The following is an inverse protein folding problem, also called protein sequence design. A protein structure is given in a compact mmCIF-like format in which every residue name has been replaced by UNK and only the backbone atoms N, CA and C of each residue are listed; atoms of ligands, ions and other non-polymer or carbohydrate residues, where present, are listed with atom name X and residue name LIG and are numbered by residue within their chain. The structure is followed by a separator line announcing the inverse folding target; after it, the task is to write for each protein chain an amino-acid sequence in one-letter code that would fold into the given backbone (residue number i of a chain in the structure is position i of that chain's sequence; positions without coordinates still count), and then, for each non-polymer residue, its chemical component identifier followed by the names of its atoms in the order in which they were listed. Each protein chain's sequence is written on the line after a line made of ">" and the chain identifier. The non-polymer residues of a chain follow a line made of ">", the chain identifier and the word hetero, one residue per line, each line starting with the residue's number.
data_IF_237174472603
#
_entry.id   IF_237174472603
#
_cell.length_a   1.000
_cell.length_b   1.000
_cell.length_c   1.000
_cell.angle_alpha   90.00
_cell.angle_beta   90.00
_cell.angle_gamma   90.00
#
_symmetry.space_group_name_H-M   'P 1'
#
loop_
_entity.id
_entity.type
_entity.pdbx_description
1 polymer ?
#
# COMPACT_ATOMS: atom_id res chain seq x y z
N UNK A 1 29.39 -31.03 39.35
CA UNK A 1 28.70 -29.81 38.75
C UNK A 1 29.35 -29.75 37.27
N UNK A 2 29.43 -30.75 36.44
CA UNK A 2 29.94 -30.72 35.17
C UNK A 2 28.91 -31.85 34.20
N UNK A 3 27.59 -31.51 34.08
CA UNK A 3 27.06 -32.21 32.99
C UNK A 3 25.61 -31.43 32.44
N UNK A 4 26.06 -29.89 32.25
CA UNK A 4 25.14 -28.89 31.67
C UNK A 4 26.03 -28.27 30.83
N UNK A 5 27.14 -28.52 29.83
CA UNK A 5 27.99 -27.55 29.09
C UNK A 5 28.13 -28.66 27.81
N UNK A 6 27.81 -29.60 27.67
CA UNK A 6 27.92 -30.86 26.27
C UNK A 6 26.36 -30.05 25.53
N UNK A 7 25.91 -29.83 25.92
CA UNK A 7 24.36 -29.67 25.21
C UNK A 7 23.85 -28.73 24.40
N UNK A 8 24.65 -27.56 25.22
CA UNK A 8 24.39 -26.16 24.49
C UNK A 8 25.61 -26.02 23.07
N UNK A 9 26.22 -26.95 22.85
CA UNK A 9 27.47 -26.51 21.71
C UNK A 9 27.28 -27.59 20.55
N UNK A 10 26.22 -28.23 20.58
CA UNK A 10 25.30 -29.13 19.71
C UNK A 10 24.37 -28.60 18.80
N UNK A 11 23.17 -27.01 19.48
CA UNK A 11 22.75 -26.15 19.10
C UNK A 11 23.15 -24.82 18.79
N UNK A 12 23.92 -24.71 18.90
CA UNK A 12 24.91 -23.50 18.60
C UNK A 12 25.84 -23.83 17.00
N UNK A 13 25.54 -25.17 16.92
CA UNK A 13 26.30 -25.54 15.48
C UNK A 13 25.53 -25.54 14.14
N UNK A 14 23.92 -25.93 14.62
CA UNK A 14 22.80 -25.30 13.82
C UNK A 14 22.29 -24.52 13.84
N UNK A 15 22.74 -23.08 14.33
CA UNK A 15 22.36 -21.89 14.01
C UNK A 15 23.27 -20.83 13.14
N UNK A 16 24.57 -21.12 13.04
CA UNK A 16 26.07 -20.61 12.66
C UNK A 16 25.95 -21.33 11.30
N UNK A 17 24.48 -21.49 10.38
CA UNK A 17 25.42 -21.38 8.36
C UNK A 17 24.12 -20.39 7.82
N UNK A 18 24.23 -19.57 7.81
CA UNK A 18 23.77 -18.65 7.76
C UNK A 18 24.71 -17.71 6.88
N UNK A 19 25.88 -17.23 5.97
CA UNK A 19 26.65 -16.91 6.03
C UNK A 19 26.64 -15.90 5.52
N UNK A 20 26.31 -14.40 6.00
CA UNK A 20 26.57 -12.98 5.60
C UNK A 20 27.48 -13.06 3.99
N UNK A 21 26.76 -13.42 2.93
CA UNK A 21 28.27 -12.97 1.77
C UNK A 21 27.46 -11.42 0.99
N UNK A 22 27.35 -10.28 1.42
CA UNK A 22 27.08 -9.43 0.70
C UNK A 22 28.58 -8.92 -0.33
N UNK A 23 29.06 -10.24 -1.02
CA UNK A 23 29.83 -9.81 -2.15
C UNK A 23 29.06 -9.30 -3.29
N UNK A 24 29.46 -7.96 -3.24
CA UNK A 24 29.30 -6.79 -4.45
C UNK A 24 29.76 -7.08 -5.79
N UNK A 25 29.19 -8.39 -6.57
CA UNK A 25 29.62 -8.54 -7.94
C UNK A 25 29.91 -7.20 -8.50
N UNK A 26 31.33 -7.16 -9.22
CA UNK A 26 31.15 -6.00 -10.05
C UNK A 26 30.19 -6.50 -11.04
N UNK A 27 29.55 -5.45 -11.58
CA UNK A 27 28.72 -5.46 -13.36
C UNK A 27 29.74 -5.36 -14.12
N UNK A 28 29.87 -6.60 -14.43
CA UNK A 28 30.72 -6.64 -16.13
C UNK A 28 30.74 -5.75 -17.35
N UNK A 29 31.60 -4.54 -17.07
CA UNK A 29 31.78 -3.82 -18.10
C UNK A 29 32.35 -4.40 -19.32
N UNK A 30 31.35 -5.05 -20.10
CA UNK A 30 31.46 -4.89 -21.64
C UNK A 30 29.89 -4.96 -22.61
N UNK A 31 29.12 -4.18 -23.07
CA UNK A 31 29.95 -4.01 -24.43
C UNK A 31 30.01 -2.07 -24.22
N UNK A 32 30.46 -0.81 -24.39
CA UNK A 32 30.40 -0.14 -25.05
C UNK A 32 30.62 -0.36 -26.96
N UNK A 33 28.98 -0.70 -27.31
CA UNK A 33 29.15 -0.27 -28.60
C UNK A 33 28.23 1.19 -28.48
N UNK A 34 28.84 1.75 -29.54
CA UNK A 34 29.13 3.83 -29.33
C UNK A 34 27.49 4.47 -29.15
N UNK A 35 27.13 4.97 -28.50
CA UNK A 35 25.72 5.53 -27.94
C UNK A 35 25.89 6.62 -29.50
N UNK A 36 25.57 6.23 -30.11
CA UNK A 36 24.98 6.84 -31.86
C UNK A 36 23.56 6.95 -32.22
N UNK A 37 22.74 8.37 -31.65
CA UNK A 37 21.68 8.44 -32.08
C UNK A 37 20.47 8.19 -31.10
N UNK A 38 20.16 8.29 -29.86
CA UNK A 38 19.16 8.09 -28.65
C UNK A 38 18.27 9.04 -28.98
N UNK A 39 17.14 8.88 -30.13
CA UNK A 39 15.75 9.82 -30.29
C UNK A 39 15.36 10.38 -29.00
N UNK A 40 15.16 11.64 -29.11
CA UNK A 40 14.42 11.99 -28.07
C UNK A 40 13.09 11.07 -27.13
N UNK A 41 13.08 10.54 -26.11
CA UNK A 41 12.07 9.86 -25.98
C UNK A 41 11.04 10.35 -25.92
N UNK A 42 9.63 10.02 -25.92
CA UNK A 42 8.33 10.56 -26.27
C UNK A 42 7.86 10.91 -24.68
N UNK A 43 7.41 12.26 -24.25
CA UNK A 43 7.19 12.44 -23.37
C UNK A 43 5.98 11.49 -22.66
N UNK A 44 6.18 10.91 -21.51
CA UNK A 44 5.32 10.98 -21.00
C UNK A 44 3.20 11.66 -20.39
N UNK A 45 2.56 11.13 -20.82
CA UNK A 45 1.40 11.63 -21.29
C UNK A 45 0.23 11.09 -20.12
N UNK A 46 -0.61 11.33 -19.04
CA UNK A 46 -1.37 10.53 -18.00
C UNK A 46 -2.41 10.61 -19.19
N UNK A 47 -3.05 9.10 -19.28
CA UNK A 47 -4.44 8.53 -20.13
C UNK A 47 -5.39 8.30 -19.07
N UNK A 48 -6.38 9.56 -18.77
CA UNK A 48 -7.09 9.63 -17.58
C UNK A 48 -8.34 8.53 -17.65
N UNK A 49 -9.08 8.42 -16.86
CA UNK A 49 -10.17 7.34 -16.27
C UNK A 49 -10.78 7.48 -17.69
N UNK A 50 -11.69 6.64 -18.46
CA UNK A 50 -12.09 6.33 -19.13
C UNK A 50 -12.12 7.04 -20.70
N UNK A 51 -10.10 7.30 -20.85
CA UNK A 51 -10.21 8.30 -22.05
C UNK A 51 -9.32 7.42 -23.40
N UNK A 52 -9.92 7.25 -23.92
CA UNK A 52 -9.53 6.07 -25.12
C UNK A 52 -8.59 6.06 -25.90
N UNK A 53 -7.38 5.48 -26.03
CA UNK A 53 -6.11 5.35 -26.60
C UNK A 53 -5.43 3.75 -27.44
N UNK A 54 -5.08 3.96 -28.46
CA UNK A 54 -4.65 2.86 -29.21
C UNK A 54 -2.83 2.80 -29.08
N UNK A 55 -2.15 1.79 -28.55
CA UNK A 55 -1.25 1.07 -28.37
C UNK A 55 -0.82 -0.32 -28.97
N UNK A 56 0.02 -0.06 -29.99
CA UNK A 56 0.40 -1.07 -31.14
C UNK A 56 -0.28 -1.90 -31.43
N UNK A 57 -1.61 -1.27 -31.95
CA UNK A 57 -2.99 -2.04 -32.17
C UNK A 57 -3.99 -2.68 -31.73
N UNK A 58 -3.59 -2.39 -30.18
CA UNK A 58 -4.76 -2.98 -29.10
C UNK A 58 -5.10 -1.58 -28.35
N UNK A 59 -6.49 -1.37 -28.57
CA UNK A 59 -7.89 0.11 -28.04
C UNK A 59 -8.06 0.19 -26.57
N UNK A 60 -7.37 0.57 -25.61
CA UNK A 60 -7.73 0.60 -24.22
C UNK A 60 -8.22 1.82 -23.85
N UNK A 61 -9.63 1.15 -23.17
CA UNK A 61 -10.87 2.60 -23.21
C UNK A 61 -11.31 2.99 -21.75
N UNK A 62 -10.03 2.15 -21.01
CA UNK A 62 -10.20 2.21 -19.48
C UNK A 62 -9.08 3.10 -18.77
N UNK A 63 -8.66 3.77 -19.58
CA UNK A 63 -7.29 4.40 -19.27
C UNK A 63 -6.76 4.31 -18.20
N UNK A 64 -5.93 5.64 -16.72
CA UNK A 64 -5.76 5.24 -15.76
C UNK A 64 -3.75 4.69 -15.46
N UNK A 65 -3.53 5.09 -16.98
CA UNK A 65 -1.84 4.91 -16.89
C UNK A 65 -0.97 6.20 -18.12
N UNK A 66 0.25 5.91 -17.73
CA UNK A 66 1.33 6.64 -17.94
C UNK A 66 1.20 5.98 -19.65
N UNK A 67 1.17 6.84 -20.93
CA UNK A 67 2.00 6.33 -22.36
C UNK A 67 2.73 7.81 -22.37
N UNK A 68 4.27 6.99 -22.69
CA UNK A 68 5.24 7.78 -23.10
C UNK A 68 6.70 7.01 -22.68
N UNK A 69 7.38 7.73 -23.47
CA UNK A 69 9.32 7.10 -23.17
C UNK A 69 9.81 7.80 -21.66
N UNK A 70 9.69 8.69 -21.48
CA UNK A 70 10.42 9.50 -20.24
C UNK A 70 9.34 10.02 -19.63
N UNK A 71 9.77 10.89 -18.07
CA UNK A 71 9.09 11.74 -17.57
C UNK A 71 10.17 12.73 -17.31
N UNK A 72 9.93 14.05 -17.97
CA UNK A 72 10.86 15.12 -18.11
C UNK A 72 10.63 15.65 -16.92
N UNK A 73 12.17 15.29 -16.57
CA UNK A 73 12.82 16.33 -15.00
C UNK A 73 12.02 16.27 -14.16
N UNK A 74 11.48 14.81 -13.68
CA UNK A 74 10.86 14.91 -12.32
C UNK A 74 11.84 12.98 -11.96
N UNK A 75 12.18 13.27 -10.80
CA UNK A 75 12.71 12.23 -10.10
C UNK A 75 11.55 10.92 -9.72
N UNK A 76 11.86 9.52 -10.76
CA UNK A 76 10.94 8.57 -10.60
C UNK A 76 10.93 7.63 -12.02
N UNK A 77 11.31 6.23 -11.45
CA UNK A 77 11.48 5.27 -12.43
C UNK A 77 10.59 5.27 -13.12
N UNK A 78 10.89 4.77 -14.83
CA UNK A 78 10.15 5.07 -15.81
C UNK A 78 9.15 3.32 -15.71
N UNK A 79 9.02 2.35 -14.71
CA UNK A 79 8.62 1.53 -14.24
C UNK A 79 7.49 1.36 -14.70
N UNK A 80 6.56 2.78 -14.58
CA UNK A 80 4.99 3.06 -14.65
C UNK A 80 5.14 2.94 -16.31
N UNK A 81 5.75 3.14 -17.10
CA UNK A 81 5.28 3.60 -18.51
C UNK A 81 5.37 2.33 -19.20
N UNK A 82 4.11 2.85 -20.20
CA UNK A 82 3.73 2.13 -21.61
C UNK A 82 4.51 2.81 -22.52
N UNK A 83 5.39 2.63 -22.88
CA UNK A 83 6.77 2.74 -23.73
C UNK A 83 6.38 2.41 -25.38
N UNK A 84 5.42 3.56 -25.94
CA UNK A 84 4.94 2.84 -27.57
C UNK A 84 6.00 2.46 -28.47
N UNK A 85 6.95 2.76 -27.97
CA UNK A 85 8.77 2.31 -28.94
C UNK A 85 9.06 1.27 -28.72
N UNK A 86 8.59 0.18 -27.50
CA UNK A 86 8.75 -1.03 -26.88
C UNK A 86 7.94 -2.11 -28.23
N UNK A 87 8.67 -3.07 -28.29
CA UNK A 87 8.21 -4.42 -29.40
C UNK A 87 7.13 -4.66 -28.71
N UNK A 88 5.83 -5.29 -29.37
CA UNK A 88 5.35 -5.57 -29.01
C UNK A 88 4.76 -6.85 -29.06
N UNK A 89 4.58 -8.35 -29.03
CA UNK A 89 4.16 -9.37 -29.61
C UNK A 89 2.85 -9.62 -31.05
N UNK A 90 2.42 -9.71 -31.23
CA UNK A 90 1.59 -10.15 -32.20
C UNK A 90 0.10 -10.98 -31.77
N UNK A 91 0.71 -11.93 -30.54
CA UNK A 91 -0.31 -12.61 -30.11
C UNK A 91 0.32 -12.15 -28.30
N UNK A 92 -0.78 -12.66 -27.79
CA UNK A 92 0.15 -12.76 -26.07
C UNK A 92 0.78 -13.34 -25.62
N UNK A 93 1.62 -13.39 -24.62
CA UNK A 93 2.43 -14.73 -23.83
C UNK A 93 2.34 -14.11 -22.54
N UNK A 94 2.74 -15.16 -21.99
CA UNK A 94 2.63 -15.07 -20.29
C UNK A 94 1.79 -14.59 -19.89
N UNK A 95 0.89 -15.01 -19.98
CA UNK A 95 -0.42 -14.65 -19.28
C UNK A 95 -0.51 -14.68 -17.70
N UNK A 96 0.25 -15.95 -17.24
CA UNK A 96 0.52 -15.81 -15.64
C UNK A 96 1.88 -15.33 -15.17
N UNK A 97 2.46 -14.62 -16.03
CA UNK A 97 3.54 -14.15 -15.66
C UNK A 97 4.81 -14.72 -15.14
N UNK A 98 5.15 -15.72 -15.62
CA UNK A 98 6.46 -16.54 -15.19
C UNK A 98 7.58 -15.87 -15.18
N UNK A 99 7.64 -15.23 -16.37
CA UNK A 99 8.88 -14.49 -16.66
C UNK A 99 9.12 -12.95 -16.20
N UNK A 100 8.01 -13.00 -15.84
CA UNK A 100 8.27 -11.04 -14.70
C UNK A 100 9.30 -11.30 -14.09
N UNK A 101 10.10 -10.19 -13.94
CA UNK A 101 10.99 -9.83 -12.61
C UNK A 101 10.25 -9.60 -11.37
N UNK A 102 10.71 -9.83 -10.49
CA UNK A 102 10.32 -9.41 -9.38
C UNK A 102 9.75 -7.97 -9.15
N UNK A 103 10.70 -7.22 -9.69
CA UNK A 103 10.03 -5.87 -9.75
C UNK A 103 9.96 -5.06 -11.39
N UNK A 104 8.36 -5.92 -11.86
CA UNK A 104 8.70 -5.99 -14.13
C UNK A 104 8.01 -4.20 -13.89
N UNK A 105 9.25 -3.75 -15.35
CA UNK A 105 8.41 -2.70 -15.91
C UNK A 105 7.96 -3.08 -17.17
N UNK A 106 7.29 -2.21 -17.75
CA UNK A 106 7.03 -2.41 -19.12
C UNK A 106 7.84 -2.45 -20.01
N UNK A 107 8.90 -2.00 -19.95
CA UNK A 107 10.19 -2.13 -20.57
C UNK A 107 10.95 -3.44 -20.08
N UNK A 108 11.09 -3.93 -19.26
CA UNK A 108 11.92 -5.05 -18.59
C UNK A 108 11.23 -6.39 -19.34
N UNK A 109 9.73 -6.38 -20.02
CA UNK A 109 9.18 -7.94 -20.11
C UNK A 109 9.13 -7.75 -21.22
N UNK A 110 9.26 -9.21 -21.97
CA UNK A 110 9.15 -9.64 -23.18
C UNK A 110 7.89 -9.29 -24.25
N UNK A 111 8.01 -9.40 -25.64
CA UNK A 111 7.06 -8.80 -26.29
C UNK A 111 5.68 -8.99 -26.46
N UNK A 112 6.16 -10.58 -25.85
CA UNK A 112 4.77 -11.43 -25.69
C UNK A 112 4.09 -10.71 -24.47
N UNK A 113 4.76 -10.21 -23.20
CA UNK A 113 4.12 -10.12 -21.94
C UNK A 113 3.81 -8.87 -22.07
N UNK A 114 4.39 -8.09 -23.06
CA UNK A 114 3.34 -6.57 -23.38
C UNK A 114 2.58 -6.65 -23.71
N UNK A 115 2.16 -7.43 -24.84
CA UNK A 115 1.13 -7.46 -25.67
C UNK A 115 0.06 -8.21 -24.36
N UNK A 116 0.10 -9.22 -23.83
CA UNK A 116 -0.76 -9.34 -22.49
C UNK A 116 -1.08 -8.49 -21.52
N UNK A 117 -0.08 -7.68 -21.03
CA UNK A 117 -0.24 -5.96 -20.42
C UNK A 117 -1.47 -5.52 -20.76
N UNK A 118 -0.86 -5.23 -22.54
CA UNK A 118 -1.58 -3.91 -22.97
C UNK A 118 -3.27 -4.73 -23.36
N UNK A 119 -3.70 -6.14 -23.67
CA UNK A 119 -4.86 -6.56 -23.58
C UNK A 119 -5.53 -6.65 -22.22
N UNK A 120 -5.25 -6.84 -21.08
CA UNK A 120 -5.42 -7.15 -19.82
C UNK A 120 -5.73 -5.31 -19.83
N UNK A 121 -5.41 -4.40 -19.85
CA UNK A 121 -5.57 -3.17 -19.86
C UNK A 121 -7.18 -3.05 -20.35
N UNK A 122 -6.82 -2.92 -21.71
CA UNK A 122 -7.94 -3.07 -22.87
C UNK A 122 -9.32 -3.71 -22.56
N UNK A 123 -9.01 -5.12 -21.71
CA UNK A 123 -9.99 -5.91 -21.09
C UNK A 123 -10.66 -5.45 -19.62
N UNK A 124 -10.30 -4.26 -19.22
CA UNK A 124 -11.03 -3.15 -18.48
C UNK A 124 -10.52 -3.75 -16.67
N UNK A 125 -9.11 -4.56 -17.18
CA UNK A 125 -8.27 -4.79 -16.06
C UNK A 125 -9.40 -6.38 -15.31
N UNK A 126 -9.96 -7.07 -15.58
CA UNK A 126 -10.89 -7.67 -14.94
C UNK A 126 -10.51 -9.21 -15.00
N UNK A 127 -9.92 -9.33 -15.38
CA UNK A 127 -9.00 -11.08 -15.40
C UNK A 127 -8.64 -11.49 -14.20
N UNK A 128 -9.27 -11.81 -13.23
CA UNK A 128 -8.50 -12.48 -11.77
C UNK A 128 -7.42 -13.92 -11.98
N UNK A 129 -6.89 -14.67 -13.15
CA UNK A 129 -6.25 -15.39 -13.45
C UNK A 129 -5.07 -14.22 -13.72
N UNK A 130 -4.68 -13.29 -14.26
CA UNK A 130 -3.71 -12.91 -15.00
C UNK A 130 -2.53 -12.54 -13.35
N UNK A 131 -1.19 -12.86 -13.97
CA UNK A 131 -0.19 -12.82 -13.18
C UNK A 131 0.04 -11.94 -12.76
N UNK A 132 0.44 -11.36 -10.94
CA UNK A 132 0.29 -10.47 -9.86
C UNK A 132 1.01 -9.01 -10.32
N UNK A 133 2.38 -9.48 -11.43
CA UNK A 133 3.27 -8.90 -11.82
C UNK A 133 2.67 -7.35 -12.94
N UNK A 134 1.49 -7.83 -13.48
CA UNK A 134 1.05 -7.53 -14.46
C UNK A 134 0.44 -6.18 -13.57
N UNK A 135 -0.04 -6.52 -12.47
CA UNK A 135 -0.92 -5.27 -11.81
C UNK A 135 -0.22 -4.81 -10.94
N UNK A 136 1.26 -5.22 -10.99
CA UNK A 136 2.17 -4.10 -10.11
C UNK A 136 2.64 -3.38 -11.29
N UNK A 137 2.70 -3.55 -12.41
CA UNK A 137 3.08 -2.55 -13.36
C UNK A 137 1.81 -1.40 -13.21
N UNK A 138 0.75 -1.51 -13.29
CA UNK A 138 -0.29 -1.21 -13.00
C UNK A 138 -0.24 0.28 -12.70
N UNK A 139 -0.47 -0.73 -11.11
CA UNK A 139 -0.49 -0.27 -9.55
C UNK A 139 0.79 1.20 -9.49
N UNK A 140 1.77 0.60 -10.29
CA UNK A 140 2.67 1.81 -9.80
C UNK A 140 2.72 3.16 -10.55
N UNK A 141 1.66 3.19 -11.47
CA UNK A 141 1.23 4.67 -12.22
C UNK A 141 0.59 4.85 -11.38
N UNK A 142 -0.69 4.35 -10.82
CA UNK A 142 -1.41 5.10 -9.90
C UNK A 142 -0.68 5.53 -8.66
N UNK A 143 0.43 4.89 -8.06
CA UNK A 143 1.23 5.42 -6.84
C UNK A 143 1.88 6.57 -7.68
N UNK A 144 2.76 6.77 -8.66
CA UNK A 144 3.12 7.79 -9.14
C UNK A 144 2.05 8.99 -9.09
N UNK A 145 0.87 9.28 -9.99
CA UNK A 145 -0.44 9.81 -10.22
C UNK A 145 -0.77 10.19 -8.87
N UNK A 146 -0.92 9.90 -7.95
CA UNK A 146 -1.52 10.25 -6.29
C UNK A 146 -0.28 10.90 -5.38
N UNK A 147 1.00 10.22 -5.75
CA UNK A 147 1.82 10.51 -4.64
C UNK A 147 3.13 12.02 -5.22
N UNK A 148 3.55 11.54 -6.48
CA UNK A 148 4.36 12.58 -7.02
C UNK A 148 3.95 13.73 -7.82
N UNK A 149 2.72 13.18 -8.36
CA UNK A 149 2.25 14.26 -9.51
C UNK A 149 1.14 14.90 -8.39
N UNK A 150 0.60 14.48 -7.29
CA UNK A 150 -0.47 14.83 -6.28
C UNK A 150 -1.32 15.30 -7.10
N UNK A 151 -2.05 14.28 -7.77
CA UNK A 151 -2.94 14.33 -8.39
C UNK A 151 -4.70 14.41 -7.54
N UNK A 152 -4.71 14.96 -6.54
CA UNK A 152 -5.73 14.69 -5.72
C UNK A 152 -6.89 15.02 -5.55
N UNK A 153 -6.98 15.51 -7.39
CA UNK A 153 -8.81 15.53 -7.62
C UNK A 153 -9.18 14.24 -8.07
N UNK A 154 -8.03 13.75 -8.29
CA UNK A 154 -8.35 12.09 -9.01
C UNK A 154 -8.58 10.79 -8.01
N UNK A 155 -8.05 10.98 -6.79
CA UNK A 155 -7.55 10.45 -5.91
C UNK A 155 -8.52 9.33 -5.44
N UNK A 156 -10.43 9.85 -5.52
CA UNK A 156 -11.85 9.58 -5.66
C UNK A 156 -11.42 8.27 -6.25
N UNK A 157 -11.66 8.53 -7.56
CA UNK A 157 -11.60 7.26 -8.88
C UNK A 157 -10.20 6.49 -8.75
N UNK A 158 -9.14 6.60 -8.68
CA UNK A 158 -7.75 5.66 -7.64
C UNK A 158 -8.07 5.02 -6.83
N UNK A 159 -8.78 5.30 -5.62
CA UNK A 159 -9.50 4.52 -4.53
C UNK A 159 -10.64 3.98 -4.89
N UNK A 160 -11.21 4.05 -6.02
CA UNK A 160 -12.55 2.99 -6.30
C UNK A 160 -11.59 1.78 -7.35
N UNK A 161 -10.53 2.06 -7.88
CA UNK A 161 -10.18 1.33 -9.09
C UNK A 161 -9.13 0.14 -7.97
N UNK A 162 -8.95 0.87 -6.84
CA UNK A 162 -7.45 0.23 -6.11
C UNK A 162 -8.60 -1.18 -5.52
N UNK A 163 -9.36 -0.73 -4.82
CA UNK A 163 -10.51 -1.38 -4.12
C UNK A 163 -11.67 -2.68 -5.23
N UNK A 164 -11.24 -2.25 -6.19
CA UNK A 164 -11.90 -3.50 -7.22
C UNK A 164 -10.56 -4.33 -7.63
N UNK A 165 -9.30 -4.07 -7.45
CA UNK A 165 -8.43 -4.86 -7.73
C UNK A 165 -8.36 -5.40 -6.46
N UNK A 166 -8.18 -5.03 -5.35
CA UNK A 166 -8.18 -5.90 -4.27
C UNK A 166 -9.24 -6.68 -4.12
N UNK A 167 -10.22 -6.46 -4.72
CA UNK A 167 -11.56 -7.81 -4.91
C UNK A 167 -11.14 -9.00 -5.56
N UNK A 168 -10.43 -8.31 -6.47
CA UNK A 168 -10.02 -9.73 -7.67
C UNK A 168 -8.66 -10.56 -7.21
N UNK A 169 -8.03 -9.17 -6.22
CA UNK A 169 -6.79 -10.21 -6.56
C UNK A 169 -5.91 -9.98 -5.20
N UNK A 170 -6.97 -9.60 -3.74
CA UNK A 170 -6.79 -9.38 -2.31
C UNK A 170 -5.93 -10.76 -1.77
N UNK A 171 -6.38 -11.94 -2.60
CA UNK A 171 -5.06 -12.98 -2.03
C UNK A 171 -3.93 -12.89 -2.19
N UNK A 172 -3.19 -12.18 -2.93
CA UNK A 172 -1.45 -12.18 -2.77
C UNK A 172 -1.31 -11.20 -1.52
N UNK A 173 -1.09 -11.44 -0.77
CA UNK A 173 -0.60 -10.80 0.63
C UNK A 173 0.25 -9.57 0.17
N UNK A 174 1.33 -9.32 -0.73
CA UNK A 174 2.33 -8.45 -1.03
C UNK A 174 1.07 -7.51 -1.61
N UNK A 175 0.73 -7.81 -2.38
CA UNK A 175 -0.19 -6.36 -3.01
C UNK A 175 -1.34 -6.01 -2.30
N UNK A 176 -1.86 -6.95 -1.35
CA UNK A 176 -3.12 -6.29 -0.32
C UNK A 176 -2.63 -5.07 0.56
N UNK A 177 -1.37 -5.63 1.04
CA UNK A 177 -0.30 -5.02 2.13
C UNK A 177 -0.31 -3.44 1.31
N UNK A 178 0.33 -3.51 -0.15
CA UNK A 178 0.51 -2.04 -0.77
C UNK A 178 -0.77 -1.51 -1.02
N UNK A 179 -2.04 -2.12 -1.55
CA UNK A 179 -3.07 -1.51 -2.14
C UNK A 179 -3.67 -0.93 -0.67
N UNK A 180 -3.62 -1.56 0.27
CA UNK A 180 -4.37 -1.39 1.62
C UNK A 180 -3.83 0.21 2.13
N UNK A 181 -2.64 0.11 2.22
CA UNK A 181 -1.90 2.08 2.46
C UNK A 181 -1.91 2.89 1.34
N UNK A 182 -2.48 2.27 0.22
CA UNK A 182 -2.37 3.31 -0.71
C UNK A 182 -3.85 3.80 -0.54
N UNK A 183 -5.33 2.83 -0.42
CA UNK A 183 -6.22 3.08 0.52
C UNK A 183 -6.74 4.51 1.22
N UNK A 184 -5.33 4.17 2.33
CA UNK A 184 -5.90 5.12 3.71
C UNK A 184 -4.96 6.22 3.33
N UNK A 185 -4.22 6.55 2.39
CA UNK A 185 -4.13 7.94 1.94
C UNK A 185 -4.83 8.25 0.97
N UNK A 186 -5.32 7.69 -0.43
CA UNK A 186 -6.15 8.36 -1.26
C UNK A 186 -7.82 8.52 -0.62
N UNK A 187 -7.94 7.80 0.61
CA UNK A 187 -9.16 8.63 0.87
C UNK A 187 -9.06 9.79 1.99
N UNK A 188 -7.86 9.99 2.53
CA UNK A 188 -7.62 11.34 3.18
C UNK A 188 -7.54 12.09 1.81
N UNK A 189 -6.96 12.16 1.08
CA UNK A 189 -6.43 12.81 0.25
C UNK A 189 -7.89 12.83 -0.65
N UNK A 190 -8.89 12.35 -1.04
CA UNK A 190 -9.85 12.55 -1.63
C UNK A 190 -11.49 13.18 -0.61
N UNK A 191 -11.39 12.96 0.70
CA UNK A 191 -11.70 13.48 1.41
C UNK A 191 -11.19 14.14 2.96
N UNK A 192 -11.32 15.61 2.90
CA UNK A 192 -10.60 16.03 4.01
C UNK A 192 -11.42 16.07 5.33
N UNK A 193 -12.42 15.54 5.37
CA UNK A 193 -13.26 14.83 6.44
C UNK A 193 -13.26 13.40 6.63
N UNK A 194 -12.35 12.84 7.25
CA UNK A 194 -11.84 11.53 7.59
C UNK A 194 -13.04 11.09 8.14
N UNK A 195 -13.46 10.34 7.60
CA UNK A 195 -15.13 9.47 7.86
C UNK A 195 -14.74 8.44 8.96
N UNK A 196 -15.38 8.44 10.39
CA UNK A 196 -14.81 7.27 11.00
C UNK A 196 -15.06 5.72 10.34
N UNK A 197 -14.09 4.85 10.79
CA UNK A 197 -13.49 3.66 10.36
C UNK A 197 -15.07 2.50 11.10
N UNK A 198 -15.35 1.79 9.91
CA UNK A 198 -16.52 0.75 10.18
C UNK A 198 -15.31 0.07 11.60
N UNK A 199 -16.53 -0.61 12.77
CA UNK A 199 -15.59 -1.74 13.71
C UNK A 199 -15.69 -2.83 13.06
N UNK A 200 -14.68 -3.69 12.80
CA UNK A 200 -14.64 -5.12 12.29
C UNK A 200 -14.13 -5.81 13.34
N UNK A 201 -13.95 -7.48 13.51
CA UNK A 201 -13.16 -8.29 14.65
C UNK A 201 -11.35 -8.31 13.56
N UNK A 202 -11.98 -7.52 12.62
CA UNK A 202 -9.91 -7.68 11.76
C UNK A 202 -9.39 -6.35 11.63
N UNK A 203 -9.49 -5.39 12.58
CA UNK A 203 -8.87 -4.02 12.29
C UNK A 203 -7.66 -4.15 12.43
N UNK A 204 -6.68 -5.23 13.63
CA UNK A 204 -5.24 -5.14 13.47
C UNK A 204 -4.91 -5.15 11.86
N UNK A 205 -3.82 -3.98 12.46
CA UNK A 205 -3.33 -4.46 11.02
C UNK A 205 -1.53 -4.85 10.84
N UNK A 206 -1.38 -5.89 11.47
CA UNK A 206 -0.17 -6.34 11.84
C UNK A 206 0.85 -5.77 12.81
N UNK A 207 1.81 -4.90 12.52
CA UNK A 207 2.88 -4.15 13.57
C UNK A 207 2.45 -2.38 13.96
N UNK A 208 1.49 -2.37 13.12
CA UNK A 208 1.21 -0.63 13.22
C UNK A 208 -0.19 -0.97 13.44
N UNK A 209 -0.54 0.30 14.06
CA UNK A 209 -2.37 0.54 13.88
C UNK A 209 -2.41 1.48 12.56
N UNK A 210 -3.68 0.82 12.11
CA UNK A 210 -4.22 1.84 10.34
C UNK A 210 -4.41 3.02 11.11
N UNK A 211 -3.90 3.37 9.19
CA UNK A 211 -3.52 5.26 9.45
C UNK A 211 -4.45 5.68 9.42
N UNK A 212 -6.19 5.07 9.04
CA UNK A 212 -7.04 5.51 8.72
C UNK A 212 -7.72 5.85 10.19
N UNK A 213 -7.53 4.75 11.34
CA UNK A 213 -7.98 4.95 12.60
C UNK A 213 -7.16 5.86 13.46
N UNK A 214 -5.87 6.07 13.15
CA UNK A 214 -4.77 6.88 13.69
C UNK A 214 -5.42 8.55 13.16
N UNK A 215 -6.02 8.82 12.51
CA UNK A 215 -5.84 10.01 11.82
C UNK A 215 -7.44 10.38 12.30
N UNK A 216 -8.46 9.70 12.29
CA UNK A 216 -9.55 9.86 12.80
C UNK A 216 -9.31 10.36 14.54
N UNK A 217 -8.95 9.48 15.45
CA UNK A 217 -8.52 9.40 16.57
C UNK A 217 -7.73 10.83 17.04
N UNK A 218 -6.77 10.84 16.18
CA UNK A 218 -5.98 11.64 15.92
C UNK A 218 -6.43 13.75 15.73
N UNK A 219 -7.51 13.29 14.85
CA UNK A 219 -8.19 14.84 14.77
C UNK A 219 -9.68 14.93 15.88
N UNK A 220 -10.13 14.10 16.41
CA UNK A 220 -10.83 14.13 17.91
C UNK A 220 -9.94 14.71 18.71
N UNK A 221 -8.46 13.70 19.28
CA UNK A 221 -7.77 14.59 20.04
C UNK A 221 -7.13 15.88 19.97
N UNK A 222 -7.25 16.47 18.72
CA UNK A 222 -7.07 18.00 18.23
C UNK A 222 -7.85 18.73 18.67
N UNK A 223 -8.92 18.02 18.63
CA UNK A 223 -10.54 18.86 18.54
C UNK A 223 -10.35 18.69 20.22
N UNK A 224 -10.11 18.24 20.92
CA UNK A 224 -10.28 17.94 22.65
C UNK A 224 -11.82 17.60 22.60
N UNK A 225 -11.78 16.50 21.65
CA UNK A 225 -13.31 16.02 22.06
C UNK A 225 -13.64 14.79 22.59
N UNK A 226 -14.15 14.38 23.73
CA UNK A 226 -14.09 13.26 24.62
C UNK A 226 -14.69 11.69 23.47
N UNK A 227 -13.34 10.53 23.13
CA UNK A 227 -13.47 9.47 23.01
C UNK A 227 -15.54 8.99 22.93
N UNK A 228 -16.14 8.67 22.09
CA UNK A 228 -16.96 7.65 22.24
C UNK A 228 -16.83 6.33 22.58
N UNK A 229 -18.36 5.86 22.75
CA UNK A 229 -17.62 4.19 22.72
C UNK A 229 -17.12 3.79 21.41
N UNK A 230 -17.56 4.21 20.40
CA UNK A 230 -16.99 3.29 19.32
C UNK A 230 -15.70 4.14 18.86
N UNK A 231 -15.08 4.94 19.16
CA UNK A 231 -13.65 5.66 19.06
C UNK A 231 -13.19 4.61 19.87
N UNK A 232 -13.19 4.34 21.12
CA UNK A 232 -12.69 3.44 22.29
C UNK A 232 -12.31 2.51 21.76
N UNK A 233 -13.89 1.45 21.00
CA UNK A 233 -13.52 0.45 20.71
C UNK A 233 -12.43 0.52 19.54
N UNK A 234 -13.10 0.98 18.35
CA UNK A 234 -11.77 1.31 17.44
C UNK A 234 -10.08 1.29 17.97
N UNK A 235 -10.15 2.16 18.55
CA UNK A 235 -8.80 2.34 19.58
C UNK A 235 -8.24 1.13 20.00
N UNK A 236 -8.77 0.23 20.58
CA UNK A 236 -8.51 -0.78 21.46
C UNK A 236 -8.67 -2.15 20.04
N UNK A 237 -9.00 -2.63 19.33
CA UNK A 237 -9.20 -3.23 18.74
C UNK A 237 -7.67 -2.90 17.10
N UNK A 238 -7.43 -2.07 16.68
CA UNK A 238 -6.28 -1.38 16.31
C UNK A 238 -5.24 -1.70 16.48
N UNK A 239 -5.05 -1.74 17.99
CA UNK A 239 -3.41 -1.57 18.37
C UNK A 239 -2.54 -3.14 18.02
N UNK A 240 -1.62 -2.90 17.56
CA UNK A 240 -0.88 -4.26 17.31
C UNK A 240 -0.60 -5.46 18.52
N UNK A 241 -0.82 -5.16 19.67
CA UNK A 241 -0.42 -6.15 20.66
C UNK A 241 -2.21 -6.49 20.99
N UNK A 242 -3.15 -5.99 20.55
CA UNK A 242 -4.78 -6.62 20.61
C UNK A 242 -4.90 -7.84 19.83
N UNK A 243 -5.16 -8.75 20.45
CA UNK A 243 -5.63 -9.91 18.94
C UNK A 243 -6.98 -10.35 20.06
N UNK A 244 -8.14 -10.22 19.13
CA UNK A 244 -9.36 -11.16 19.79
C UNK A 244 -9.02 -12.78 19.87
N UNK A 245 -9.77 -13.23 20.78
CA UNK A 245 -9.89 -14.40 20.85
C UNK A 245 -11.25 -15.30 20.35
N UNK A 246 -11.28 -16.10 19.40
CA UNK A 246 -12.00 -17.06 18.53
C UNK A 246 -13.44 -16.55 18.90
N UNK A 247 -14.26 -16.75 20.12
CA UNK A 247 -15.62 -16.37 20.31
C UNK A 247 -15.90 -14.76 20.00
N UNK A 248 -14.97 -13.98 20.35
CA UNK A 248 -15.29 -12.40 20.62
C UNK A 248 -14.98 -12.24 18.90
N UNK A 249 -14.90 -12.48 18.25
CA UNK A 249 -14.33 -12.96 16.80
C UNK A 249 -15.68 -13.02 15.80
N UNK A 250 -16.25 -14.56 16.48
CA UNK A 250 -17.78 -14.76 15.97
C UNK A 250 -18.42 -14.16 16.02
N UNK A 251 -18.65 -13.69 17.56
CA UNK A 251 -19.57 -12.89 18.23
C UNK A 251 -19.79 -11.47 18.35
N UNK A 252 -19.34 -11.04 17.10
CA UNK A 252 -18.18 -9.57 17.22
C UNK A 252 -19.53 -8.07 17.36
N UNK A 253 -20.77 -8.81 17.13
CA UNK A 253 -21.96 -7.87 17.28
C UNK A 253 -22.15 -7.56 18.54
N UNK A 254 -22.37 -8.79 19.11
CA UNK A 254 -22.61 -8.85 20.94
C UNK A 254 -21.29 -8.52 21.24
N UNK A 255 -20.25 -8.66 21.28
CA UNK A 255 -19.22 -8.22 22.12
C UNK A 255 -19.48 -6.77 21.34
N UNK A 256 -19.62 -6.04 20.62
CA UNK A 256 -19.98 -4.50 20.41
C UNK A 256 -21.02 -4.10 21.38
N UNK A 257 -21.84 -4.64 21.53
CA UNK A 257 -23.10 -4.27 22.07
C UNK A 257 -23.10 -4.26 24.09
N UNK A 258 -21.95 -5.76 23.85
CA UNK A 258 -21.41 -5.52 25.82
C UNK A 258 -20.57 -4.14 26.01
N UNK A 259 -19.59 -4.06 25.17
CA UNK A 259 -18.93 -3.13 25.04
C UNK A 259 -19.25 -1.87 25.24
N UNK A 260 -20.41 -1.32 24.67
CA UNK A 260 -21.41 -0.08 24.47
C UNK A 260 -21.80 0.12 25.78
N UNK A 261 -22.17 -1.08 26.48
CA UNK A 261 -23.08 -0.68 27.85
C UNK A 261 -22.06 -0.49 28.61
N UNK A 262 -20.72 -1.91 29.20
CA UNK A 262 -19.65 -1.30 29.78
C UNK A 262 -19.19 -0.41 29.63
N UNK A 263 -18.77 0.21 28.39
CA UNK A 263 -18.19 1.83 28.44
C UNK A 263 -19.12 2.96 28.65
N UNK A 264 -20.26 3.33 28.31
CA UNK A 264 -21.36 3.86 28.91
C UNK A 264 -21.42 3.83 30.74
N UNK A 265 -21.47 2.65 30.91
CA UNK A 265 -21.37 2.85 32.77
C UNK A 265 -20.54 3.34 33.33
N UNK A 266 -18.99 2.96 32.48
CA UNK A 266 -17.56 3.35 33.25
C UNK A 266 -17.26 4.87 33.14
N UNK A 267 -17.74 5.15 31.45
CA UNK A 267 -17.58 6.71 31.13
C UNK A 267 -18.85 7.28 30.87
N UNK A 268 -19.76 7.66 31.30
CA UNK A 268 -21.05 8.21 30.96
C UNK A 268 -20.74 9.47 29.70
N UNK A 269 -19.96 10.20 30.07
CA UNK A 269 -19.63 11.78 29.92
C UNK A 269 -18.30 11.35 28.80
N UNK A 270 -18.30 10.02 28.16
CA UNK A 270 -17.04 10.00 27.57
C UNK A 270 -15.84 9.35 27.97
N UNK A 271 -14.46 9.38 26.83
CA UNK A 271 -13.88 9.22 27.54
C UNK A 271 -12.64 10.20 27.16
N UNK A 272 -12.42 10.87 28.20
CA UNK A 272 -10.96 12.02 28.02
C UNK A 272 -9.77 11.64 28.26
N UNK A 273 -8.79 11.84 26.76
CA UNK A 273 -7.72 11.30 26.65
C UNK A 273 -6.87 13.08 26.30
N UNK A 274 -5.80 12.52 27.00
CA UNK A 274 -5.11 13.84 27.05
C UNK A 274 -4.07 13.50 25.65
N UNK A 275 -4.07 14.35 24.98
CA UNK A 275 -2.89 14.83 23.85
C UNK A 275 -1.48 14.50 24.01
N UNK A 276 -1.39 13.25 23.20
CA UNK A 276 0.61 13.32 22.99
C UNK A 276 1.15 14.48 22.84
N UNK A 277 2.33 14.70 23.33
CA UNK A 277 3.54 15.68 22.13
C UNK A 277 4.18 15.10 20.87
N UNK A 278 3.43 13.00 20.94
CA UNK A 278 3.82 12.84 19.86
C UNK A 278 2.78 13.30 18.66
N UNK A 279 3.21 13.13 17.22
CA UNK A 279 2.36 13.62 16.09
C UNK A 279 2.46 12.41 15.01
N UNK A 280 1.27 12.31 14.63
CA UNK A 280 1.18 11.33 13.30
C UNK A 280 1.97 11.76 12.31
N UNK A 281 3.18 10.88 11.95
CA UNK A 281 3.91 10.96 10.56
C UNK A 281 3.22 10.15 9.46
N UNK A 282 2.91 10.37 8.28
CA UNK A 282 2.35 9.98 7.45
C UNK A 282 3.07 9.41 6.45
N UNK A 283 4.09 8.25 6.65
CA UNK A 283 5.00 7.64 5.65
C UNK A 283 4.48 6.91 4.51
N UNK A 284 4.30 6.84 2.93
CA UNK A 284 3.87 6.16 2.64
C UNK A 284 4.77 5.28 1.84
N UNK A 285 5.14 4.25 2.15
CA UNK A 285 6.06 3.25 1.20
C UNK A 285 5.37 2.84 -0.16
N UNK A 286 6.19 3.06 -0.99
CA UNK A 286 5.60 2.76 -2.35
C UNK A 286 6.09 1.11 -2.71
N UNK A 287 5.49 0.55 -3.32
CA UNK A 287 5.36 -0.70 -4.15
C UNK A 287 6.48 -0.70 -5.30
N UNK A 288 6.35 0.39 -5.98
CA UNK A 288 7.62 1.19 -6.62
C UNK A 288 8.73 0.81 -6.40
N UNK A 289 9.62 0.44 -6.55
CA UNK A 289 10.98 0.54 -6.55
C UNK A 289 11.90 1.75 -7.16
N UNK A 290 10.32 2.80 -7.91
CA UNK A 290 11.14 3.88 -8.63
C UNK A 290 10.75 4.92 -7.87
N UNK A 291 10.24 4.95 -6.73
CA UNK A 291 10.13 6.11 -6.05
C UNK A 291 10.57 5.78 -4.67
N UNK A 292 12.04 6.56 -4.18
CA UNK A 292 13.20 6.48 -3.06
C UNK A 292 11.69 5.99 -2.01
N UNK A 293 11.76 5.02 -1.76
CA UNK A 293 10.55 3.95 -1.01
C UNK A 293 9.85 4.71 0.02
N UNK A 294 10.12 6.27 0.51
CA UNK A 294 9.04 6.75 1.33
C UNK A 294 8.71 8.11 0.79
N UNK A 295 7.24 7.93 0.40
CA UNK A 295 7.00 9.81 0.13
C UNK A 295 6.64 10.25 1.43
N UNK A 296 7.07 11.11 1.94
CA UNK A 296 6.55 12.08 3.23
C UNK A 296 5.00 12.79 2.94
N UNK A 297 3.68 12.24 3.46
CA UNK A 297 2.68 13.02 3.09
C UNK A 297 2.36 13.69 4.23
N UNK A 298 3.13 14.22 4.97
CA UNK A 298 2.30 15.03 5.94
C UNK A 298 2.02 16.58 5.21
N UNK A 299 0.85 16.81 5.85
CA UNK A 299 -0.14 17.50 4.88
C UNK A 299 0.13 18.83 5.29
N UNK A 300 0.26 20.06 4.55
CA UNK A 300 0.40 21.15 4.89
C UNK A 300 -1.24 21.93 5.57
N UNK A 301 -2.19 20.92 4.93
CA UNK A 301 -3.26 21.93 5.55
C UNK A 301 -3.76 21.37 7.10
N UNK A 302 -3.44 19.67 7.04
CA UNK A 302 -4.24 19.33 8.69
C UNK A 302 -3.28 19.34 9.83
N UNK A 303 -1.73 20.03 8.95
CA UNK A 303 -1.14 20.23 10.11
C UNK A 303 -0.63 18.87 10.65
N UNK A 304 0.12 18.59 11.97
CA UNK A 304 0.78 17.37 12.93
C UNK A 304 -0.46 17.32 13.48
N UNK A 305 -1.28 16.31 13.19
CA UNK A 305 -2.52 15.38 14.43
C UNK A 305 -1.45 14.97 15.29
N UNK A 306 -1.85 14.94 16.73
CA UNK A 306 -1.40 13.93 17.75
C UNK A 306 -1.81 12.52 17.54
N UNK A 307 -0.90 11.63 17.79
CA UNK A 307 -0.72 10.13 17.43
C UNK A 307 -0.79 9.49 18.76
N UNK A 308 -2.01 9.20 18.79
CA UNK A 308 -2.90 8.00 19.86
C UNK A 308 -2.37 6.59 19.76
N UNK A 309 -1.24 6.49 18.65
CA UNK A 309 -0.58 5.44 18.70
C UNK A 309 0.35 5.23 20.36
N UNK A 310 1.08 6.34 19.99
CA UNK A 310 2.19 6.66 21.09
C UNK A 310 1.38 6.62 22.86
N UNK A 311 0.17 6.33 23.06
CA UNK A 311 -0.34 6.69 24.23
C UNK A 311 -0.68 4.64 24.87
N UNK A 312 -0.39 4.88 25.90
CA UNK A 312 -0.24 3.38 27.08
C UNK A 312 -1.09 3.78 27.75
N UNK A 313 -1.29 4.69 28.59
CA UNK A 313 -1.95 4.39 29.89
C UNK A 313 -3.45 4.60 30.23
N UNK A 314 -4.23 5.04 28.82
CA UNK A 314 -5.94 4.99 28.68
C UNK A 314 -6.24 3.27 28.65
N UNK A 315 -5.25 2.61 27.53
CA UNK A 315 -5.72 1.27 27.20
C UNK A 315 -6.02 0.34 27.98
N UNK A 316 -5.01 0.21 29.40
CA UNK A 316 -4.95 -0.81 30.36
C UNK A 316 -6.88 -0.89 30.71
N UNK A 317 -7.27 0.13 30.99
CA UNK A 317 -8.82 0.28 31.92
C UNK A 317 -9.53 -0.09 30.79
N UNK A 318 -9.71 0.56 29.56
CA UNK A 318 -10.44 0.15 28.49
C UNK A 318 -10.12 -1.34 27.94
N UNK A 319 -8.63 -1.98 28.11
CA UNK A 319 -8.57 -3.34 27.89
C UNK A 319 -10.01 -4.80 29.08
N UNK A 320 -10.05 -4.03 30.32
CA UNK A 320 -10.88 -4.38 30.97
C UNK A 320 -12.49 -4.47 31.08
N UNK A 321 -12.57 -3.35 29.48
CA UNK A 321 -14.41 -3.73 29.47
C UNK A 321 -14.59 -4.82 28.71
#
# INVERSE_FOLDING_TARGET
>A
MEWFLIGAALVAWLIYRGSNQWERRPVTASMLAGDSGRQPKVPAKWIASGEGVRVAGVSINSGMFYLGGSFAGKPGAENCLVDPTCQVGSIRGDPEGKTLPYWPSYHSISPGARRTYLEWLAGGRNDPSIGIGYIFIFFYALERRLFIDEARNEASAMAAEVRRLLALHGENYSFKGYASKFLDVADLMANPDISRPALSPDLRSGYEMPLSIRLHLGRKLGSKLPFDSTDALLWVLSLPDTQLRTPASRCFEELAELWHVRFASRYPDGLKVNSPRTKIKVEYRAASGGFGGRVDLSDSELGPLPDVAALSTPIDGLRDL
#
